data_IF_646427638192
#
_entry.id   IF_646427638192
#
_cell.length_a   1.000
_cell.length_b   1.000
_cell.length_c   1.000
_cell.angle_alpha   90.00
_cell.angle_beta   90.00
_cell.angle_gamma   90.00
#
_symmetry.space_group_name_H-M   'P 1'
#
loop_
_entity.id
_entity.type
_entity.pdbx_description
1 polymer ?
#
# COMPACT_ATOMS: atom_id res chain seq x y z
N UNK A 1 43.67 -21.40 -5.29
CA UNK A 1 43.54 -20.78 -3.71
C UNK A 1 42.16 -20.10 -3.94
N UNK A 2 41.58 -20.96 -2.78
CA UNK A 2 40.41 -20.79 -2.36
C UNK A 2 40.55 -19.78 -1.38
N UNK A 3 39.49 -18.61 -1.68
CA UNK A 3 38.87 -17.79 -0.92
C UNK A 3 37.65 -17.56 -0.42
N UNK A 4 37.12 -18.30 0.63
CA UNK A 4 35.63 -18.35 1.44
C UNK A 4 35.99 -17.05 1.92
N UNK A 5 34.59 -16.68 1.13
CA UNK A 5 34.12 -15.13 1.64
C UNK A 5 33.61 -15.99 2.87
N UNK A 6 34.05 -15.32 4.18
CA UNK A 6 34.06 -15.77 5.71
C UNK A 6 32.41 -15.15 6.05
N UNK A 7 31.75 -15.78 6.51
CA UNK A 7 30.31 -15.60 7.13
C UNK A 7 30.39 -14.39 7.91
N UNK A 8 29.44 -12.91 7.78
CA UNK A 8 28.67 -12.14 8.64
C UNK A 8 27.40 -13.09 9.14
N UNK A 9 27.64 -13.96 9.86
CA UNK A 9 25.90 -13.82 10.98
C UNK A 9 25.37 -12.39 10.88
N UNK A 10 24.84 -12.23 10.67
CA UNK A 10 24.05 -10.75 10.56
C UNK A 10 23.01 -12.10 11.28
N UNK A 11 22.82 -11.91 12.99
CA UNK A 11 22.06 -12.19 13.46
C UNK A 11 20.29 -11.30 13.57
N UNK A 12 19.87 -11.42 12.70
CA UNK A 12 18.20 -10.85 12.91
C UNK A 12 18.32 -11.38 13.68
N UNK A 13 17.95 -11.01 15.05
CA UNK A 13 17.05 -10.45 16.01
C UNK A 13 15.68 -10.82 15.31
N UNK A 14 15.11 -11.61 14.48
CA UNK A 14 13.92 -11.65 14.38
C UNK A 14 12.83 -10.88 15.79
N UNK A 15 12.85 -9.91 15.75
CA UNK A 15 11.58 -9.39 16.40
C UNK A 15 10.51 -10.42 16.46
N UNK A 16 10.25 -10.77 17.62
CA UNK A 16 8.63 -11.27 17.25
C UNK A 16 7.49 -10.81 17.13
N UNK A 17 7.45 -10.68 15.87
CA UNK A 17 6.25 -9.94 14.99
C UNK A 17 5.30 -11.07 15.13
N UNK A 18 4.57 -10.56 16.24
CA UNK A 18 3.15 -11.32 16.80
C UNK A 18 2.56 -11.18 15.18
N UNK A 19 2.14 -12.22 14.42
CA UNK A 19 1.29 -12.39 13.45
C UNK A 19 -0.06 -11.80 13.68
N UNK A 20 -0.08 -10.82 13.91
CA UNK A 20 -1.29 -9.77 14.44
C UNK A 20 -1.78 -9.48 13.01
N UNK A 21 -2.61 -10.41 12.64
CA UNK A 21 -4.04 -9.92 12.09
C UNK A 21 -4.01 -9.12 10.33
N UNK A 22 -4.85 -9.90 9.41
CA UNK A 22 -5.02 -9.84 8.13
C UNK A 22 -4.47 -7.92 8.17
N UNK A 23 -3.80 -7.69 6.64
CA UNK A 23 -3.38 -5.94 6.68
C UNK A 23 -4.58 -5.35 7.02
N UNK A 24 -4.25 -4.37 8.85
CA UNK A 24 -5.41 -3.52 8.51
C UNK A 24 -5.32 -2.28 7.95
N UNK A 25 -6.39 -2.30 6.65
CA UNK A 25 -7.02 -1.08 5.96
C UNK A 25 -7.26 -0.22 6.28
N UNK A 26 -7.23 1.03 6.57
CA UNK A 26 -8.20 1.91 6.84
C UNK A 26 -9.01 2.83 5.64
N UNK A 27 -9.90 3.09 5.67
CA UNK A 27 -10.34 3.57 4.58
C UNK A 27 -10.44 5.41 4.30
N UNK A 28 -10.06 5.42 3.31
CA UNK A 28 -9.68 6.71 2.86
C UNK A 28 -10.92 7.67 2.78
N UNK A 29 -11.00 8.60 2.65
CA UNK A 29 -11.99 9.65 2.11
C UNK A 29 -12.49 9.42 0.34
N UNK A 30 -11.55 8.53 0.10
CA UNK A 30 -12.34 8.23 -1.53
C UNK A 30 -12.88 6.77 -1.33
N UNK A 31 -13.61 6.66 -1.93
CA UNK A 31 -14.08 5.25 -2.08
C UNK A 31 -13.24 4.19 -3.16
N UNK A 32 -13.03 3.00 -2.15
CA UNK A 32 -12.50 2.13 -2.83
C UNK A 32 -11.03 2.06 -2.69
N UNK A 33 -10.74 3.53 -2.03
CA UNK A 33 -8.91 3.62 -2.02
C UNK A 33 -9.14 3.05 -0.56
N UNK A 34 -7.95 2.80 0.23
CA UNK A 34 -7.41 2.65 1.99
C UNK A 34 -5.84 3.01 1.52
N UNK A 35 -5.43 3.15 3.10
CA UNK A 35 -4.32 2.99 4.00
C UNK A 35 -3.92 1.80 4.39
N UNK A 36 -3.02 1.45 3.58
CA UNK A 36 -2.00 0.51 4.71
C UNK A 36 -1.46 0.92 5.92
N UNK A 37 -0.97 -0.01 6.48
CA UNK A 37 0.24 0.12 7.43
C UNK A 37 1.59 1.20 7.86
N UNK A 38 1.37 1.23 6.14
CA UNK A 38 2.60 2.53 5.57
C UNK A 38 2.22 3.69 5.17
N UNK A 39 0.65 4.34 5.40
CA UNK A 39 -0.26 5.12 4.80
C UNK A 39 0.00 5.24 3.65
N UNK A 40 0.41 3.88 3.03
CA UNK A 40 0.37 4.21 1.31
C UNK A 40 -1.26 3.76 0.79
N UNK A 41 -1.29 4.44 -0.04
CA UNK A 41 -2.93 4.13 -0.79
C UNK A 41 -2.68 3.33 -1.64
N UNK A 42 -3.65 2.16 -1.10
CA UNK A 42 -3.71 0.84 -1.93
C UNK A 42 -5.56 0.32 -2.34
N UNK A 43 -5.74 0.02 -3.52
CA UNK A 43 -6.95 -0.50 -3.74
C UNK A 43 -7.82 -2.00 -2.81
N UNK A 44 -9.06 -2.15 -2.94
CA UNK A 44 -9.26 -3.22 -1.81
C UNK A 44 -8.63 -4.63 -1.97
N UNK A 45 -7.50 -5.05 -3.28
CA UNK A 45 -6.98 -6.18 -2.95
C UNK A 45 -5.81 -5.71 -2.35
N UNK A 46 -5.16 -4.42 -1.78
CA UNK A 46 -4.41 -4.62 -1.07
C UNK A 46 -2.82 -3.88 -2.43
N UNK A 47 -3.13 -3.71 -3.70
CA UNK A 47 -2.30 -3.33 -4.17
C UNK A 47 -2.31 -1.81 -4.47
N UNK A 48 -0.88 -1.21 -4.30
CA UNK A 48 -0.15 -0.03 -4.27
C UNK A 48 -0.98 1.00 -5.81
N UNK A 49 -2.11 2.40 -5.13
CA UNK A 49 -2.66 2.94 -5.98
C UNK A 49 -0.92 4.10 -6.54
N UNK A 50 -0.92 4.34 -7.51
CA UNK A 50 0.04 5.56 -7.94
C UNK A 50 -1.03 6.73 -7.47
N UNK A 51 -0.21 8.22 -7.12
CA UNK A 51 -1.07 9.70 -7.27
C UNK A 51 -2.15 9.90 -7.99
N UNK A 52 -1.76 9.49 -9.17
CA UNK A 52 -2.43 9.02 -10.74
C UNK A 52 -3.80 8.24 -10.71
N UNK A 53 -3.72 7.71 -10.03
CA UNK A 53 -5.34 6.56 -9.78
C UNK A 53 -5.65 6.71 -9.17
N UNK A 54 -4.99 7.30 -7.70
CA UNK A 54 -6.21 7.59 -6.97
C UNK A 54 -7.30 9.32 -7.21
N UNK A 55 -6.23 9.98 -7.76
CA UNK A 55 -6.84 11.16 -8.27
C UNK A 55 -7.80 10.67 -9.72
N UNK A 56 -8.45 10.18 -10.24
CA UNK A 56 -8.53 9.40 -11.26
C UNK A 56 -9.83 8.78 -10.60
N UNK A 57 -9.61 7.91 -9.51
CA UNK A 57 -10.80 7.44 -9.28
C UNK A 57 -11.56 8.90 -8.01
N UNK A 58 -10.85 9.32 -7.61
CA UNK A 58 -11.53 11.00 -7.04
C UNK A 58 -12.29 11.51 -8.13
N UNK A 59 -12.18 11.53 -9.24
CA UNK A 59 -12.37 12.87 -10.79
C UNK A 59 -13.55 12.38 -11.24
N UNK A 60 -13.55 10.64 -10.98
CA UNK A 60 -14.91 9.83 -11.63
C UNK A 60 -16.21 10.52 -10.93
N UNK A 61 -15.99 10.75 -9.47
CA UNK A 61 -18.07 10.97 -9.45
C UNK A 61 -18.43 12.48 -9.37
N UNK A 62 -17.08 13.61 -9.99
CA UNK A 62 -17.91 14.95 -10.41
C UNK A 62 -17.52 15.41 -11.60
N UNK A 63 -18.38 14.40 -12.78
CA UNK A 63 -18.04 14.51 -14.03
C UNK A 63 -18.54 14.05 -14.78
N UNK A 64 -19.97 13.84 -14.29
CA UNK A 64 -20.99 13.55 -15.64
C UNK A 64 -22.15 14.40 -15.83
N UNK A 65 -22.26 15.57 -14.53
CA UNK A 65 -23.23 16.11 -14.81
C UNK A 65 -23.45 17.90 -15.29
N UNK A 66 -22.20 18.29 -15.99
CA UNK A 66 -22.11 19.16 -16.07
C UNK A 66 -22.23 20.07 -17.96
N UNK A 67 -21.98 18.83 -18.61
CA UNK A 67 -21.70 19.11 -20.00
C UNK A 67 -22.83 19.16 -20.97
N UNK A 68 -23.60 19.15 -20.30
CA UNK A 68 -25.27 19.39 -21.05
C UNK A 68 -25.99 20.45 -20.31
N UNK A 69 -26.26 21.77 -20.18
CA UNK A 69 -27.04 22.82 -19.90
C UNK A 69 -27.29 24.06 -21.45
#
# INVERSE_FOLDING_TARGET
MTEEVQNHDVELEFWDIESEDTPVLEESDIPGVYFNEFLEYVDEEGNILSPSEVDAIRYKEDYEDDYYR
#
